data_IF_542059399583
#
_entry.id   IF_542059399583
#
_cell.length_a   1.000
_cell.length_b   1.000
_cell.length_c   1.000
_cell.angle_alpha   90.00
_cell.angle_beta   90.00
_cell.angle_gamma   90.00
#
_symmetry.space_group_name_H-M   'P 1'
#
loop_
_entity.id
_entity.type
_entity.pdbx_description
1 polymer ?
#
# COMPACT_ATOMS: atom_id res chain seq x y z
N UNK A 1 -17.58 -3.09 0.34
CA UNK A 1 -18.72 -2.01 0.25
C UNK A 1 -18.86 -1.29 -0.99
N UNK A 2 -20.22 -1.15 -1.30
CA UNK A 2 -20.32 0.06 -2.80
C UNK A 2 -19.79 0.74 -2.83
N UNK A 3 -19.41 1.56 -3.35
CA UNK A 3 -18.42 2.75 -3.54
C UNK A 3 -19.43 3.61 -5.04
N UNK A 4 -20.28 4.65 -4.46
CA UNK A 4 -20.13 5.84 -5.55
C UNK A 4 -19.37 6.67 -5.25
N UNK A 5 -18.56 7.64 -6.83
CA UNK A 5 -18.39 9.19 -6.46
C UNK A 5 -19.29 9.97 -5.63
N UNK A 6 -19.53 10.36 -4.46
CA UNK A 6 -20.37 11.65 -4.29
C UNK A 6 -20.40 12.83 -5.56
N UNK A 7 -21.44 13.35 -5.60
CA UNK A 7 -21.34 13.94 -6.71
C UNK A 7 -22.17 15.63 -6.18
N UNK A 8 -20.33 15.80 -5.75
CA UNK A 8 -20.48 17.26 -4.93
C UNK A 8 -20.44 18.22 -5.69
N UNK A 9 -20.80 18.18 -7.12
CA UNK A 9 -21.30 19.64 -8.07
C UNK A 9 -22.35 20.52 -7.73
N UNK A 10 -23.20 19.44 -6.91
CA UNK A 10 -24.29 20.67 -6.16
C UNK A 10 -23.98 20.24 -4.17
N UNK A 11 -23.08 20.13 -4.06
CA UNK A 11 -22.93 20.96 -2.70
C UNK A 11 -21.56 20.02 -1.48
N UNK A 12 -21.62 19.83 -0.68
CA UNK A 12 -20.58 19.42 0.52
C UNK A 12 -20.94 17.56 0.06
N UNK A 13 -20.32 16.77 0.88
CA UNK A 13 -20.35 15.51 0.78
C UNK A 13 -21.37 14.68 1.70
N UNK A 14 -21.61 15.43 2.56
CA UNK A 14 -22.71 15.98 3.85
C UNK A 14 -24.16 15.96 3.07
N UNK A 15 -24.35 16.58 2.17
CA UNK A 15 -25.60 17.30 1.17
C UNK A 15 -25.75 15.66 0.47
N UNK A 16 -24.74 15.15 0.08
CA UNK A 16 -24.92 14.09 -1.16
C UNK A 16 -25.18 12.68 -0.05
N UNK A 17 -24.69 12.66 1.01
CA UNK A 17 -24.84 12.08 2.28
C UNK A 17 -26.65 11.59 2.33
N UNK A 18 -26.81 13.07 2.86
CA UNK A 18 -28.44 12.91 3.09
C UNK A 18 -29.27 13.07 1.84
N UNK A 19 -29.41 13.48 0.70
CA UNK A 19 -29.96 12.91 -0.69
C UNK A 19 -29.56 11.52 -0.88
N UNK A 20 -28.53 10.81 -0.82
CA UNK A 20 -28.44 9.57 -0.79
C UNK A 20 -29.57 8.57 -0.14
N UNK A 21 -29.85 8.51 1.49
CA UNK A 21 -30.49 8.36 2.53
C UNK A 21 -31.86 8.30 2.02
N UNK A 22 -32.38 9.43 1.50
CA UNK A 22 -33.76 9.45 1.20
C UNK A 22 -34.29 8.53 -0.14
N UNK A 23 -33.06 7.78 -0.77
CA UNK A 23 -33.39 6.88 -1.48
C UNK A 23 -33.87 5.69 -1.06
N UNK A 24 -35.08 5.00 -1.39
CA UNK A 24 -35.65 3.47 -1.11
C UNK A 24 -34.10 2.47 -0.43
N UNK A 25 -34.02 1.75 0.56
CA UNK A 25 -33.28 1.03 0.07
C UNK A 25 -31.65 1.28 0.84
N UNK A 26 -31.51 2.91 0.75
CA UNK A 26 -30.13 3.07 0.85
C UNK A 26 -30.11 4.24 2.36
N UNK A 27 -30.68 3.73 3.26
CA UNK A 27 -30.67 4.50 4.87
C UNK A 27 -29.35 4.23 5.04
N UNK A 28 -28.52 3.09 5.46
CA UNK A 28 -27.36 2.44 5.94
C UNK A 28 -26.35 3.17 4.97
N UNK A 29 -26.41 4.01 4.11
CA UNK A 29 -25.38 4.80 3.52
C UNK A 29 -24.64 5.84 4.36
N UNK A 30 -22.95 5.70 3.76
CA UNK A 30 -22.26 6.22 4.79
C UNK A 30 -21.30 7.11 4.15
N UNK A 31 -20.23 8.18 4.57
CA UNK A 31 -19.30 8.70 3.72
C UNK A 31 -17.81 8.00 4.62
N UNK A 32 -17.33 7.59 3.15
CA UNK A 32 -15.39 7.13 3.86
C UNK A 32 -14.74 8.29 3.16
N UNK A 33 -13.63 8.42 3.80
CA UNK A 33 -12.74 9.34 3.03
C UNK A 33 -11.34 8.23 2.53
N UNK A 34 -11.31 8.69 1.46
CA UNK A 34 -10.21 7.42 0.28
C UNK A 34 -9.28 8.69 -0.32
N UNK A 35 -7.98 8.74 0.36
CA UNK A 35 -7.36 9.62 -0.53
C UNK A 35 -7.52 11.25 -0.45
N UNK A 36 -8.07 11.86 0.57
CA UNK A 36 -8.54 13.14 0.68
C UNK A 36 -9.62 13.44 -0.10
N UNK A 37 -10.26 12.11 -0.55
CA UNK A 37 -11.61 12.31 -1.60
C UNK A 37 -12.90 11.52 -0.60
N UNK A 38 -14.03 12.14 -0.39
CA UNK A 38 -14.53 11.53 0.53
C UNK A 38 -15.57 11.27 -0.75
N UNK A 39 -16.01 9.74 -0.39
CA UNK A 39 -16.77 8.45 -1.28
C UNK A 39 -18.07 8.19 0.10
N UNK A 40 -19.32 8.29 -1.33
CA UNK A 40 -20.44 7.74 -0.64
C UNK A 40 -20.61 6.10 -1.06
N UNK A 41 -20.58 5.31 0.53
CA UNK A 41 -20.15 3.95 0.65
C UNK A 41 -21.73 3.23 1.17
N UNK A 42 -22.01 2.11 0.41
CA UNK A 42 -22.82 1.33 1.27
C UNK A 42 -22.52 -0.29 1.42
N UNK A 43 -23.30 -0.73 2.83
CA UNK A 43 -23.12 -1.94 3.21
C UNK A 43 -21.71 -2.47 3.35
N UNK A 44 -21.53 -3.49 3.91
CA UNK A 44 -20.52 -4.31 4.62
C UNK A 44 -20.59 -5.63 3.98
N UNK A 45 -19.56 -6.33 3.38
CA UNK A 45 -19.66 -8.08 2.80
C UNK A 45 -18.36 -8.44 2.71
N UNK A 46 -18.44 -9.76 2.74
CA UNK A 46 -17.47 -10.13 3.16
C UNK A 46 -16.61 -10.59 2.09
N UNK A 47 -17.23 -10.41 0.79
CA UNK A 47 -16.48 -10.23 -0.26
C UNK A 47 -17.24 -10.11 -1.85
N UNK A 48 -17.07 -9.67 -2.71
CA UNK A 48 -16.91 -8.92 -4.11
C UNK A 48 -17.81 -10.41 -4.46
N UNK A 49 -17.86 -11.14 -4.19
CA UNK A 49 -18.77 -12.47 -4.85
C UNK A 49 -20.03 -13.26 -4.46
N UNK A 50 -20.20 -12.21 -2.28
CA UNK A 50 -21.13 -13.12 -2.03
C UNK A 50 -22.53 -12.40 -2.74
N UNK A 51 -23.45 -13.27 -2.66
CA UNK A 51 -24.57 -13.23 -3.13
C UNK A 51 -25.26 -11.74 -2.36
N UNK A 52 -25.31 -11.73 -1.51
CA UNK A 52 -25.92 -10.01 -0.52
C UNK A 52 -25.11 -9.01 -1.58
N UNK A 53 -23.85 -8.57 -1.69
CA UNK A 53 -23.06 -7.87 -2.29
C UNK A 53 -23.93 -7.85 -3.61
N UNK A 54 -23.66 -8.70 -4.57
CA UNK A 54 -23.97 -8.72 -5.97
C UNK A 54 -25.98 -8.36 -5.93
N UNK A 55 -26.72 -8.81 -5.49
CA UNK A 55 -28.04 -8.24 -4.85
C UNK A 55 -28.21 -6.83 -4.59
N UNK A 56 -27.55 -6.36 -3.52
CA UNK A 56 -27.08 -4.53 -3.59
C UNK A 56 -26.43 -3.42 -4.98
N UNK A 57 -25.39 -4.18 -4.95
CA UNK A 57 -25.03 -3.58 -6.05
C UNK A 57 -26.08 -3.75 -7.49
N UNK A 58 -26.53 -4.66 -7.37
CA UNK A 58 -27.36 -4.64 -9.12
C UNK A 58 -29.07 -3.79 -8.46
N UNK A 59 -28.89 -3.33 -7.30
CA UNK A 59 -30.62 -2.74 -6.60
C UNK A 59 -29.95 -1.45 -6.46
N UNK A 60 -28.69 -0.70 -6.19
CA UNK A 60 -28.26 0.07 -6.34
C UNK A 60 -27.97 0.73 -7.50
N UNK A 61 -27.62 0.33 -8.78
CA UNK A 61 -26.87 0.61 -10.39
C UNK A 61 -28.53 0.73 -11.11
N UNK A 62 -29.80 0.58 -10.54
CA UNK A 62 -31.15 0.65 -11.02
C UNK A 62 -31.82 2.32 -10.70
N UNK A 63 -30.89 3.03 -9.86
CA UNK A 63 -30.82 4.40 -8.43
C UNK A 63 -30.42 4.83 -10.19
N UNK A 64 -30.56 6.42 -10.34
CA UNK A 64 -29.70 7.57 -10.62
C UNK A 64 -29.25 8.14 -9.77
N UNK A 65 -28.08 8.72 -8.79
CA UNK A 65 -27.37 8.57 -10.12
C UNK A 65 -26.39 7.30 -9.72
N UNK A 66 -26.37 6.20 -8.96
CA UNK A 66 -25.54 5.18 -8.72
C UNK A 66 -25.27 4.21 -9.64
N UNK A 67 -25.81 4.68 -11.31
CA UNK A 67 -25.19 3.56 -12.46
C UNK A 67 -23.82 3.05 -12.28
N UNK A 68 -22.84 4.20 -11.61
CA UNK A 68 -21.65 3.91 -12.03
C UNK A 68 -21.31 2.95 -10.80
N UNK A 69 -21.71 2.63 -9.47
CA UNK A 69 -21.82 2.14 -8.83
C UNK A 69 -20.72 1.06 -8.72
N UNK A 70 -19.68 0.66 -7.99
CA UNK A 70 -18.77 -0.59 -8.08
C UNK A 70 -18.42 -1.31 -6.20
N UNK A 71 -18.49 -1.91 -6.21
CA UNK A 71 -18.11 -3.29 -5.47
C UNK A 71 -16.79 -2.58 -5.23
N UNK A 72 -15.94 -2.22 -4.11
CA UNK A 72 -14.77 -2.07 -4.03
C UNK A 72 -14.62 -3.13 -2.60
N UNK A 73 -13.23 -3.75 -2.55
CA UNK A 73 -12.93 -4.10 -1.09
C UNK A 73 -12.83 -2.89 -0.26
N UNK A 74 -13.02 -3.53 1.12
CA UNK A 74 -12.81 -2.69 2.16
C UNK A 74 -11.32 -2.76 2.09
N UNK A 75 -10.08 -1.77 1.34
CA UNK A 75 -8.80 -1.62 1.90
C UNK A 75 -9.32 -1.31 3.54
N UNK A 76 -8.97 -2.35 4.13
CA UNK A 76 -8.87 -2.72 5.05
C UNK A 76 -9.15 -1.36 6.16
N UNK A 77 -10.73 -0.98 6.45
CA UNK A 77 -10.89 -0.08 7.40
C UNK A 77 -12.08 -0.46 8.32
N UNK A 78 -11.47 -1.30 9.72
CA UNK A 78 -11.96 -1.78 10.62
C UNK A 78 -12.66 -3.88 10.93
N UNK A 79 -11.26 -4.02 11.45
CA UNK A 79 -11.36 -4.96 11.50
C UNK A 79 -10.60 -5.69 12.45
N UNK A 80 -9.00 -4.65 12.39
CA UNK A 80 -7.84 -4.53 13.40
C UNK A 80 -7.13 -3.30 13.63
N UNK A 81 -8.35 -2.26 13.70
CA UNK A 81 -8.35 -1.07 13.64
C UNK A 81 -7.59 -0.24 15.21
N UNK A 82 -6.69 -0.30 15.06
CA UNK A 82 -5.87 0.74 15.89
C UNK A 82 -4.25 0.35 15.91
N UNK A 83 -3.46 -0.71 15.72
CA UNK A 83 -2.46 -0.96 15.20
C UNK A 83 -2.44 -1.71 14.19
N UNK A 84 -1.28 -0.80 12.79
CA UNK A 84 -0.69 -0.12 12.88
C UNK A 84 -0.56 1.02 11.76
N UNK A 85 -1.43 1.73 11.86
CA UNK A 85 -1.37 3.13 11.04
C UNK A 85 -0.23 3.66 11.24
N UNK A 86 1.00 3.46 12.32
CA UNK A 86 2.08 3.91 12.48
C UNK A 86 2.88 3.62 11.33
N UNK A 87 3.36 2.16 10.93
CA UNK A 87 3.70 1.43 9.82
C UNK A 87 3.56 1.05 8.62
N UNK A 88 2.07 1.98 8.22
CA UNK A 88 2.06 1.83 6.65
C UNK A 88 2.35 3.03 6.36
N UNK A 89 3.42 3.03 5.27
CA UNK A 89 4.28 3.68 4.48
C UNK A 89 3.47 4.66 3.65
N UNK A 90 2.23 5.05 3.35
CA UNK A 90 1.33 6.04 3.10
C UNK A 90 1.31 6.88 4.29
N UNK A 91 1.68 6.77 5.13
CA UNK A 91 1.19 7.83 6.12
C UNK A 91 2.48 8.54 6.54
N UNK A 92 3.77 7.92 6.37
CA UNK A 92 5.07 8.66 6.41
C UNK A 92 5.38 10.50 5.80
N UNK A 93 4.68 10.44 4.19
CA UNK A 93 4.86 11.81 4.06
C UNK A 93 3.90 12.77 4.93
N UNK A 94 2.90 12.41 5.33
CA UNK A 94 2.17 13.20 6.17
C UNK A 94 2.82 13.36 7.48
N UNK A 95 3.61 12.49 8.09
CA UNK A 95 4.10 12.32 9.51
C UNK A 95 5.48 12.90 9.93
N UNK A 96 6.25 12.72 8.70
CA UNK A 96 7.35 13.31 8.39
C UNK A 96 7.97 14.30 7.74
N UNK A 97 7.04 14.73 7.13
CA UNK A 97 6.74 16.17 6.32
C UNK A 97 7.53 15.49 4.84
N UNK A 98 7.70 17.48 4.49
CA UNK A 98 8.01 17.45 2.51
C UNK A 98 9.50 16.63 2.80
N UNK A 99 10.92 16.56 3.65
CA UNK A 99 12.06 15.58 3.73
C UNK A 99 12.23 14.09 3.55
N UNK A 100 10.54 13.90 4.00
CA UNK A 100 10.33 12.39 3.48
C UNK A 100 10.41 11.86 1.92
N UNK A 101 11.42 11.40 1.48
CA UNK A 101 11.46 11.28 0.05
C UNK A 101 11.67 10.02 0.05
N UNK A 102 12.74 9.58 0.66
CA UNK A 102 12.94 7.90 0.28
C UNK A 102 13.18 7.18 1.93
N UNK A 103 13.14 5.77 1.36
CA UNK A 103 12.78 4.97 2.46
C UNK A 103 14.31 3.59 1.85
N UNK A 104 14.73 2.78 2.32
CA UNK A 104 15.12 1.78 1.82
C UNK A 104 14.31 0.28 1.85
N UNK A 105 14.08 -0.23 0.60
CA UNK A 105 13.14 -1.35 0.93
C UNK A 105 14.11 -2.60 0.81
N UNK A 106 13.64 -3.41 2.02
CA UNK A 106 14.42 -4.42 2.62
C UNK A 106 14.05 -5.78 2.13
N UNK A 107 12.68 -5.75 1.83
CA UNK A 107 11.75 -7.39 1.76
C UNK A 107 10.36 -6.71 0.40
N UNK A 108 10.19 -7.71 -0.46
CA UNK A 108 9.25 -8.13 -0.76
C UNK A 108 8.48 -9.53 -0.35
N UNK A 109 6.87 -9.36 -0.03
CA UNK A 109 5.89 -10.82 0.47
C UNK A 109 5.11 -10.61 -1.16
N UNK A 110 4.97 -11.70 -2.04
CA UNK A 110 4.26 -11.66 -2.98
C UNK A 110 5.18 -13.55 -4.19
N UNK A 111 4.61 -13.06 -4.81
CA UNK A 111 4.67 -14.77 -5.56
C UNK A 111 6.34 -14.77 -6.13
N UNK A 112 6.53 -15.84 -6.63
CA UNK A 112 8.11 -15.64 -6.98
C UNK A 112 8.46 -15.18 -8.69
N UNK A 113 9.40 -14.54 -8.70
CA UNK A 113 9.44 -13.66 -10.17
C UNK A 113 9.19 -15.36 -10.99
N UNK A 114 9.67 -16.24 -10.64
CA UNK A 114 9.46 -17.24 -11.71
C UNK A 114 7.89 -18.12 -11.90
N UNK A 115 7.14 -17.32 -11.09
CA UNK A 115 6.03 -18.33 -10.82
C UNK A 115 4.71 -17.56 -12.14
N UNK A 116 4.33 -17.95 -12.85
CA UNK A 116 3.49 -16.97 -13.73
C UNK A 116 1.90 -16.85 -13.27
N UNK A 117 1.53 -17.28 -12.12
CA UNK A 117 0.54 -17.31 -11.68
C UNK A 117 -0.18 -15.57 -11.46
N UNK A 118 -1.27 -15.31 -11.13
CA UNK A 118 -1.74 -14.29 -11.05
C UNK A 118 -1.86 -14.65 -9.50
N UNK A 119 -1.24 -13.43 -8.47
CA UNK A 119 -1.66 -13.91 -7.18
C UNK A 119 -3.42 -14.12 -6.18
N UNK A 120 -4.19 -14.96 -5.55
CA UNK A 120 -5.60 -14.96 -5.85
C UNK A 120 -5.86 -14.13 -4.32
N UNK A 121 -7.15 -14.15 -3.77
CA UNK A 121 -7.15 -13.12 -2.83
C UNK A 121 -6.14 -13.72 -1.44
N UNK A 122 -6.51 -15.06 -1.49
CA UNK A 122 -5.65 -16.13 0.14
C UNK A 122 -4.40 -15.52 -0.26
N UNK A 123 -3.33 -15.43 -1.51
CA UNK A 123 -2.01 -15.09 -1.60
C UNK A 123 -1.86 -13.79 -1.12
N UNK A 124 -2.74 -12.86 -1.32
CA UNK A 124 -2.23 -11.09 -0.91
C UNK A 124 -2.83 -11.47 -0.04
N UNK A 125 -3.61 -11.85 1.29
CA UNK A 125 -3.91 -11.57 2.47
C UNK A 125 -2.75 -12.19 3.08
N UNK A 126 -1.99 -13.45 2.49
CA UNK A 126 -1.30 -13.74 2.87
C UNK A 126 0.34 -13.29 3.44
N UNK A 127 0.16 -12.39 2.08
CA UNK A 127 1.23 -11.20 1.61
C UNK A 127 1.10 -10.06 2.51
N UNK A 128 0.06 -9.06 2.65
CA UNK A 128 0.02 -8.58 3.43
C UNK A 128 0.30 -9.01 5.00
N UNK A 129 -0.32 -10.06 5.58
CA UNK A 129 -0.14 -9.99 6.52
C UNK A 129 1.47 -10.60 7.13
N UNK A 130 2.24 -11.18 5.89
CA UNK A 130 3.54 -11.46 6.48
C UNK A 130 4.28 -10.22 6.47
N UNK A 131 4.36 -9.18 5.65
CA UNK A 131 4.92 -7.67 5.18
C UNK A 131 4.38 -6.94 6.92
N UNK A 132 3.02 -6.92 7.42
CA UNK A 132 2.89 -6.60 8.95
C UNK A 132 3.26 -7.01 9.35
N UNK A 133 3.33 -8.05 9.77
CA UNK A 133 4.41 -9.02 10.91
C UNK A 133 5.61 -8.80 10.74
N UNK A 134 6.24 -8.59 9.49
CA UNK A 134 7.98 -8.50 9.40
C UNK A 134 8.12 -7.29 9.82
N UNK A 135 7.33 -5.46 9.47
CA UNK A 135 7.75 -4.57 9.46
C UNK A 135 7.68 -4.47 11.17
N UNK A 136 6.65 -5.07 11.96
CA UNK A 136 6.50 -5.12 13.34
C UNK A 136 7.79 -5.70 13.99
N UNK A 137 8.14 -6.70 13.36
CA UNK A 137 9.22 -7.48 14.02
C UNK A 137 10.80 -6.74 13.84
N UNK A 138 11.11 -5.94 13.07
CA UNK A 138 11.82 -4.89 12.80
C UNK A 138 11.91 -3.60 13.64
N UNK A 139 10.58 -3.65 13.98
CA UNK A 139 10.41 -2.24 14.84
C UNK A 139 10.45 -2.38 16.62
N UNK A 140 10.45 -4.08 16.97
CA UNK A 140 10.52 -4.29 18.00
C UNK A 140 11.97 -4.93 18.49
N UNK A 141 12.59 -4.84 16.95
CA UNK A 141 14.07 -4.50 16.69
C UNK A 141 15.30 -3.63 16.70
N UNK A 142 13.94 -2.78 17.24
CA UNK A 142 14.68 -1.49 16.92
C UNK A 142 14.66 -0.39 15.72
N UNK A 143 14.17 -0.55 14.63
CA UNK A 143 14.39 -0.17 13.38
C UNK A 143 13.22 0.42 13.31
N UNK A 144 13.26 1.78 12.43
CA UNK A 144 12.41 2.54 11.42
C UNK A 144 11.75 1.38 10.28
N UNK A 145 10.91 0.86 10.46
CA UNK A 145 10.55 0.07 9.77
C UNK A 145 8.77 0.31 9.15
N UNK A 146 8.62 -0.02 8.14
CA UNK A 146 7.19 0.25 7.34
C UNK A 146 7.17 -0.74 6.62
N UNK A 147 5.37 -0.58 6.39
CA UNK A 147 5.00 -1.56 5.18
C UNK A 147 4.20 -1.09 4.36
N UNK A 148 4.23 -1.39 3.09
CA UNK A 148 2.91 -0.73 1.55
C UNK A 148 2.30 -2.19 1.15
N UNK A 149 1.41 -2.26 1.17
CA UNK A 149 0.42 -3.27 0.43
C UNK A 149 0.09 -2.39 -1.26
N UNK A 150 0.85 -3.29 -2.29
CA UNK A 150 0.68 -3.04 -3.59
C UNK A 150 -0.31 -4.14 -4.45
N UNK A 151 -0.68 -3.89 -5.75
CA UNK A 151 -1.87 -4.90 -6.57
C UNK A 151 -1.48 -6.35 -6.32
N UNK A 152 -0.27 -6.54 -5.91
CA UNK A 152 0.40 -7.64 -6.73
C UNK A 152 1.32 -8.61 -5.42
N UNK A 153 1.82 -7.36 -4.28
CA UNK A 153 2.77 -7.89 -3.63
C UNK A 153 2.51 -6.80 -2.32
N UNK A 154 3.24 -7.45 -1.60
CA UNK A 154 3.72 -6.10 -0.13
C UNK A 154 5.20 -5.90 0.18
N UNK A 155 6.01 -4.93 0.43
CA UNK A 155 7.21 -4.42 0.77
C UNK A 155 7.46 -4.03 1.77
N UNK A 156 8.83 -4.81 2.21
CA UNK A 156 9.15 -3.83 3.80
C UNK A 156 10.21 -3.40 3.34
N UNK A 157 9.85 -1.79 4.35
CA UNK A 157 10.83 -1.27 4.03
C UNK A 157 11.45 -0.25 5.25
N UNK A 158 12.73 0.23 5.39
CA UNK A 158 13.36 0.78 6.83
C UNK A 158 13.70 2.46 6.23
N UNK A 159 13.64 3.04 7.76
CA UNK A 159 14.53 4.26 7.81
C UNK A 159 13.64 5.41 6.02
N UNK A 160 13.19 6.65 7.21
CA UNK A 160 13.08 7.87 6.23
C UNK A 160 13.79 8.48 6.25
N UNK A 161 14.34 9.32 4.62
CA UNK A 161 15.18 9.32 4.17
C UNK A 161 15.33 10.85 3.55
N UNK A 162 15.94 11.85 3.27
CA UNK A 162 15.65 13.36 3.10
C UNK A 162 17.05 13.49 1.47
N UNK A 163 16.66 14.43 1.37
CA UNK A 163 17.85 15.32 0.16
C UNK A 163 19.29 15.27 0.92
N UNK A 164 19.36 15.37 2.24
CA UNK A 164 20.77 15.55 2.76
C UNK A 164 20.94 14.22 3.10
N UNK A 165 20.62 12.58 2.68
CA UNK A 165 20.82 11.93 2.89
C UNK A 165 21.68 10.58 1.46
N UNK A 166 21.00 11.56 0.53
CA UNK A 166 21.25 11.15 -0.87
C UNK A 166 21.67 12.09 -1.62
N UNK A 167 23.42 12.30 -1.76
CA UNK A 167 23.97 13.11 -3.10
C UNK A 167 23.91 12.20 -4.40
N UNK A 168 22.74 12.06 -5.63
CA UNK A 168 23.05 11.48 -6.39
C UNK A 168 23.89 12.92 -7.45
N UNK A 169 24.02 13.92 -6.83
CA UNK A 169 24.58 14.87 -8.22
C UNK A 169 26.29 14.36 -8.43
N UNK A 170 26.85 13.38 -7.90
CA UNK A 170 27.87 13.20 -7.97
C UNK A 170 28.33 11.31 -8.15
N UNK A 171 28.85 10.73 -9.14
CA UNK A 171 28.89 9.56 -9.70
C UNK A 171 30.73 8.67 -8.94
N UNK A 172 30.19 7.87 -8.00
CA UNK A 172 29.25 7.35 -7.07
C UNK A 172 28.10 8.31 -6.16
N UNK A 173 26.86 7.72 -5.87
CA UNK A 173 26.51 8.69 -5.13
C UNK A 173 26.60 8.66 -3.67
N UNK A 174 26.87 9.83 -3.39
CA UNK A 174 27.30 10.13 -1.50
C UNK A 174 26.33 9.85 -0.51
N UNK A 175 25.96 8.60 -0.14
CA UNK A 175 25.58 8.49 0.90
C UNK A 175 25.92 9.02 2.42
N UNK A 176 24.42 9.74 3.44
CA UNK A 176 25.03 10.19 4.44
C UNK A 176 25.09 8.82 5.02
N UNK A 177 26.07 8.61 6.77
CA UNK A 177 26.24 7.93 7.67
C UNK A 177 25.24 6.98 8.53
N UNK A 178 23.67 7.72 8.42
CA UNK A 178 22.72 7.12 8.55
C UNK A 178 21.87 5.80 7.56
N UNK A 179 22.53 6.68 6.57
CA UNK A 179 21.73 6.16 5.31
C UNK A 179 22.53 4.69 4.86
N UNK A 180 24.12 4.96 4.87
CA UNK A 180 24.92 3.94 5.00
C UNK A 180 24.56 2.85 5.95
N UNK A 181 24.46 3.21 7.46
CA UNK A 181 24.86 2.25 8.56
C UNK A 181 23.52 1.61 8.08
N UNK A 182 22.15 2.25 7.85
CA UNK A 182 20.96 1.54 7.23
C UNK A 182 21.47 0.08 6.22
N UNK A 183 21.73 0.72 5.40
CA UNK A 183 22.05 -0.35 4.23
C UNK A 183 23.42 -1.69 4.19
N UNK A 184 24.59 -1.01 5.61
CA UNK A 184 24.90 -2.34 5.95
C UNK A 184 24.58 -3.15 7.02
N UNK A 185 23.37 -3.08 7.86
CA UNK A 185 22.79 -3.64 8.78
C UNK A 185 21.78 -4.22 7.68
N UNK A 186 21.24 -4.18 6.53
CA UNK A 186 20.00 -4.26 5.88
C UNK A 186 20.53 -4.40 4.17
N UNK A 187 21.70 -5.36 4.15
CA UNK A 187 22.09 -4.87 2.55
C UNK A 187 21.23 -6.10 1.74
N UNK A 188 20.63 -6.90 2.14
CA UNK A 188 19.84 -7.83 0.65
C UNK A 188 18.80 -7.67 1.27
N UNK A 189 17.96 -7.93 -0.07
CA UNK A 189 16.18 -7.63 -0.09
C UNK A 189 15.90 -8.71 -0.51
N UNK A 190 14.93 -8.76 0.89
CA UNK A 190 14.44 -10.79 0.66
C UNK A 190 12.94 -11.17 0.32
N UNK A 191 12.93 -12.24 -0.40
CA UNK A 191 11.54 -12.20 -1.07
C UNK A 191 10.90 -13.44 -0.28
N UNK A 192 9.88 -13.12 0.82
CA UNK A 192 8.90 -14.01 1.60
C UNK A 192 10.42 -14.56 2.83
N UNK A 193 10.64 -13.67 3.15
CA UNK A 193 11.86 -14.12 4.42
C UNK A 193 12.82 -14.73 3.81
N UNK A 194 13.01 -14.69 2.28
CA UNK A 194 14.74 -15.81 1.76
C UNK A 194 15.15 -14.59 0.89
N UNK A 195 16.58 -14.70 1.00
CA UNK A 195 17.17 -13.82 0.00
C UNK A 195 17.29 -14.25 -1.30
N UNK A 196 17.05 -12.89 -2.12
CA UNK A 196 16.97 -13.14 -3.62
C UNK A 196 18.27 -13.72 -4.47
N UNK A 197 18.20 -14.85 -5.19
CA UNK A 197 19.35 -14.95 -5.81
C UNK A 197 18.72 -14.51 -7.43
N UNK A 198 19.83 -13.59 -7.82
CA UNK A 198 19.74 -12.82 -9.48
C UNK A 198 20.97 -13.30 -9.64
N UNK A 199 20.05 -14.31 -11.16
CA UNK A 199 21.40 -14.95 -12.13
C UNK A 199 22.03 -13.25 -12.87
N UNK A 200 23.05 -12.98 -12.91
CA UNK A 200 23.58 -11.74 -13.59
C UNK A 200 25.07 -11.79 -14.35
N UNK A 201 25.50 -11.49 -15.34
CA UNK A 201 26.92 -11.45 -16.17
C UNK A 201 27.68 -10.28 -15.66
N UNK A 202 28.83 -11.32 -15.34
CA UNK A 202 29.89 -10.46 -14.93
C UNK A 202 30.79 -9.58 -16.19
N UNK A 203 31.94 -8.78 -15.96
CA UNK A 203 32.35 -8.31 -16.86
C UNK A 203 32.90 -9.28 -17.69
N UNK A 204 33.55 -10.14 -16.98
CA UNK A 204 34.38 -11.40 -17.90
C UNK A 204 33.26 -12.31 -18.40
N UNK A 205 31.81 -11.91 -19.01
CA UNK A 205 30.81 -12.63 -19.66
C UNK A 205 30.20 -13.97 -18.58
N UNK A 206 31.15 -14.32 -17.60
CA UNK A 206 30.69 -15.48 -17.07
C UNK A 206 29.21 -15.15 -16.25
N UNK A 207 28.51 -16.22 -16.60
CA UNK A 207 27.41 -15.95 -15.61
C UNK A 207 27.25 -15.90 -14.04
N UNK A 208 26.84 -15.24 -13.16
CA UNK A 208 26.75 -15.01 -11.75
C UNK A 208 26.02 -14.86 -10.63
N UNK A 209 26.08 -15.98 -9.98
CA UNK A 209 24.81 -15.49 -8.74
C UNK A 209 25.12 -14.47 -7.84
N UNK A 210 24.24 -13.33 -7.90
CA UNK A 210 24.16 -12.65 -7.19
C UNK A 210 23.45 -12.13 -5.88
N UNK A 211 23.47 -11.93 -4.68
CA UNK A 211 21.98 -11.70 -3.91
C UNK A 211 21.38 -10.50 -3.88
N UNK A 212 19.90 -9.93 -4.65
CA UNK A 212 19.72 -9.20 -4.41
C UNK A 212 19.75 -8.20 -3.75
N UNK A 213 20.47 -6.52 -4.04
CA UNK A 213 20.64 -5.86 -2.90
C UNK A 213 19.56 -5.14 -2.22
N UNK A 214 19.38 -4.79 -1.44
CA UNK A 214 18.48 -3.31 -1.10
C UNK A 214 18.48 -2.18 -1.56
N UNK A 215 17.13 -1.69 -1.85
CA UNK A 215 16.98 -0.47 -2.58
C UNK A 215 15.94 0.48 -2.07
N UNK A 216 17.03 1.76 -2.27
CA UNK A 216 16.00 2.98 -2.25
C UNK A 216 14.94 3.13 -3.12
N UNK A 217 13.79 2.99 -2.37
CA UNK A 217 12.64 3.75 -3.33
C UNK A 217 11.87 4.47 -2.41
N UNK A 218 10.99 5.41 -3.14
CA UNK A 218 10.20 6.83 -2.91
C UNK A 218 9.25 6.56 -1.91
N UNK A 219 9.23 7.25 -0.96
CA UNK A 219 8.10 7.96 -0.17
C UNK A 219 6.21 7.68 -1.11
N UNK A 220 5.24 7.21 -0.85
CA UNK A 220 4.26 7.13 -1.51
C UNK A 220 3.21 8.61 -0.76
N UNK A 221 3.32 10.05 -2.20
CA UNK A 221 3.18 10.79 -1.33
C UNK A 221 4.18 12.27 -1.48
N UNK A 222 5.36 11.47 -1.56
CA UNK A 222 6.28 12.54 -1.33
C UNK A 222 6.34 13.53 -2.48
N UNK A 223 6.29 14.55 -2.62
CA UNK A 223 6.28 15.45 -4.03
C UNK A 223 8.20 15.80 -4.31
N UNK A 224 8.55 15.32 -5.22
CA UNK A 224 9.58 15.63 -5.74
C UNK A 224 9.38 17.10 -6.07
N UNK A 225 9.16 18.66 -5.53
CA UNK A 225 9.42 19.77 -6.14
C UNK A 225 10.72 19.72 -6.68
#
# INVERSE_FOLDING_TARGET
MILGRADTSRGTPEMALERAREFEGLGGAYLVDRGGVAHLAYGAYAGPRGSEAQADLARIRTKTPFRTAVLLPLAAETGAAAADTELDLRTVAKRYGPNALYTLQVAVYGLSPSDPRQPSGEDLASFRRAAEDAAAAFRAAGEEAFYLHGPQNSIVTIGVFGREDLDDSVNPPVLSRRLRETHERHPHNLLNGQAIRMTGRAASGAVVEQLQTSQLVEVPGAGRR
#
